data_IF_122207560500
#
_entry.id   IF_122207560500
#
_cell.length_a   1.000
_cell.length_b   1.000
_cell.length_c   1.000
_cell.angle_alpha   90.00
_cell.angle_beta   90.00
_cell.angle_gamma   90.00
#
_symmetry.space_group_name_H-M   'P 1'
#
loop_
_entity.id
_entity.type
_entity.pdbx_description
1 polymer ?
#
# COMPACT_ATOMS: atom_id res chain seq x y z
N UNK A 1 13.28 -45.15 6.71
CA UNK A 1 14.77 -45.44 7.19
C UNK A 1 15.20 -44.12 7.69
N UNK A 2 16.07 -44.41 9.31
CA UNK A 2 16.36 -43.29 9.80
C UNK A 2 17.39 -42.55 9.15
N UNK A 3 17.52 -42.45 8.29
CA UNK A 3 18.43 -41.50 7.79
C UNK A 3 18.05 -41.00 6.43
N UNK A 4 16.45 -40.64 6.45
CA UNK A 4 16.38 -39.87 5.12
C UNK A 4 14.91 -38.97 6.00
N UNK A 5 15.22 -37.54 5.40
CA UNK A 5 14.18 -36.89 5.90
C UNK A 5 13.60 -36.42 4.49
N UNK A 6 11.81 -36.29 4.32
CA UNK A 6 11.08 -36.31 3.81
C UNK A 6 10.11 -34.94 4.04
N UNK A 7 10.67 -34.22 2.70
CA UNK A 7 10.01 -32.73 2.88
C UNK A 7 8.67 -32.30 1.95
N UNK A 8 7.37 -32.31 2.16
CA UNK A 8 6.72 -32.15 1.25
C UNK A 8 6.15 -30.12 0.90
N UNK A 9 6.37 -29.90 0.75
CA UNK A 9 6.03 -27.94 0.24
C UNK A 9 4.26 -27.93 -0.52
N UNK A 10 3.79 -27.86 0.74
CA UNK A 10 2.19 -27.36 -0.46
C UNK A 10 2.02 -25.97 -0.42
N UNK A 11 2.27 -25.61 -1.74
CA UNK A 11 1.71 -24.56 -1.83
C UNK A 11 0.29 -23.81 -2.49
N UNK A 12 0.18 -22.29 -2.16
CA UNK A 12 -1.51 -21.72 -2.53
C UNK A 12 -2.67 -22.81 -2.21
N UNK A 13 -2.34 -23.24 -0.86
CA UNK A 13 -3.57 -23.77 0.06
C UNK A 13 -3.24 -24.00 1.45
N UNK A 14 -4.32 -24.70 2.09
CA UNK A 14 -4.31 -25.23 3.13
C UNK A 14 -4.40 -26.83 2.93
N UNK A 15 -3.47 -27.97 4.00
CA UNK A 15 -4.42 -28.98 4.27
C UNK A 15 -5.09 -29.15 4.75
N UNK A 16 -6.10 -29.88 4.13
CA UNK A 16 -7.41 -30.20 5.10
C UNK A 16 -7.09 -31.18 5.88
N UNK A 17 -7.29 -30.91 7.22
CA UNK A 17 -6.89 -31.38 8.35
C UNK A 17 -8.01 -32.74 8.43
N UNK A 18 -8.80 -32.88 8.22
CA UNK A 18 -9.68 -33.81 7.97
C UNK A 18 -9.28 -35.23 6.89
N UNK A 19 -8.32 -34.73 6.18
CA UNK A 19 -7.64 -36.34 5.00
C UNK A 19 -6.55 -36.59 6.40
N UNK A 20 -6.96 -38.30 5.95
CA UNK A 20 -6.03 -39.22 6.69
C UNK A 20 -4.39 -38.53 6.53
N UNK A 21 -4.04 -38.38 5.28
CA UNK A 21 -2.66 -37.69 5.02
C UNK A 21 -2.52 -36.86 6.02
N UNK A 22 -3.08 -35.81 6.45
CA UNK A 22 -2.56 -35.10 7.46
C UNK A 22 -2.77 -35.42 8.43
N UNK A 23 -3.56 -36.37 9.45
CA UNK A 23 -3.18 -36.89 10.69
C UNK A 23 -2.17 -37.80 10.09
N UNK A 24 -1.41 -38.41 9.41
CA UNK A 24 -0.67 -39.43 9.53
C UNK A 24 0.99 -38.53 9.48
N UNK A 25 0.48 -37.34 8.76
CA UNK A 25 1.89 -36.46 9.10
C UNK A 25 2.34 -36.13 10.20
N UNK A 26 0.90 -35.42 11.00
CA UNK A 26 0.70 -35.25 12.89
C UNK A 26 1.43 -36.46 13.53
N UNK A 27 1.46 -37.23 13.24
CA UNK A 27 1.43 -38.40 14.04
C UNK A 27 2.85 -39.06 14.07
N UNK A 28 3.44 -38.70 13.04
CA UNK A 28 5.04 -39.35 12.33
C UNK A 28 6.02 -38.66 11.79
N UNK A 29 5.71 -37.01 12.04
CA UNK A 29 6.42 -35.83 11.31
C UNK A 29 5.86 -34.41 11.84
N UNK A 30 6.41 -33.66 11.35
CA UNK A 30 6.02 -32.11 11.58
C UNK A 30 5.28 -31.60 10.74
N UNK A 31 3.70 -31.13 10.56
CA UNK A 31 2.92 -30.25 9.94
C UNK A 31 2.79 -29.27 10.13
N UNK A 32 3.98 -28.41 9.49
CA UNK A 32 4.01 -26.79 9.95
C UNK A 32 3.03 -25.96 8.60
N UNK A 33 2.23 -25.16 9.35
CA UNK A 33 1.43 -24.33 8.35
C UNK A 33 1.76 -23.15 8.61
N UNK A 34 2.54 -22.25 6.79
CA UNK A 34 2.90 -20.61 7.15
C UNK A 34 1.93 -19.54 6.50
N UNK A 35 1.06 -19.34 7.74
CA UNK A 35 0.03 -18.37 7.26
C UNK A 35 0.91 -16.91 6.80
N UNK A 36 0.26 -15.88 5.84
CA UNK A 36 0.61 -14.65 5.53
C UNK A 36 0.10 -13.99 7.77
N UNK A 37 1.92 -13.45 7.06
CA UNK A 37 1.70 -12.37 8.38
C UNK A 37 0.89 -11.28 9.02
N UNK A 38 0.07 -10.68 9.64
CA UNK A 38 -0.51 -9.86 10.02
C UNK A 38 0.35 -8.59 10.26
N UNK A 39 -0.10 -7.29 9.86
CA UNK A 39 0.52 -6.40 10.15
C UNK A 39 1.02 -6.07 11.87
N UNK A 40 1.12 -6.66 12.88
CA UNK A 40 1.64 -6.65 14.03
C UNK A 40 2.52 -8.25 13.81
N UNK A 41 2.61 -9.16 13.72
CA UNK A 41 3.51 -9.90 13.18
C UNK A 41 4.49 -9.58 12.66
N UNK A 42 4.28 -8.73 11.07
CA UNK A 42 5.41 -8.70 10.06
C UNK A 42 5.95 -7.39 11.31
N UNK A 43 5.86 -6.71 11.57
CA UNK A 43 6.71 -5.47 12.90
C UNK A 43 6.92 -6.67 13.57
N UNK A 44 6.83 -7.70 14.15
CA UNK A 44 7.90 -8.31 14.98
C UNK A 44 8.67 -9.25 14.63
N UNK A 45 8.56 -9.77 13.14
CA UNK A 45 9.37 -9.94 12.17
C UNK A 45 10.68 -9.16 11.74
N UNK A 46 10.34 -8.04 11.62
CA UNK A 46 11.09 -7.44 11.13
C UNK A 46 12.52 -6.79 12.02
N UNK A 47 11.99 -6.46 13.35
CA UNK A 47 12.44 -6.25 14.67
C UNK A 47 13.08 -7.42 15.40
N UNK A 48 12.55 -8.40 15.38
CA UNK A 48 13.65 -10.01 15.77
C UNK A 48 14.64 -9.92 14.49
N UNK A 49 14.19 -10.23 13.52
CA UNK A 49 15.42 -9.93 12.51
C UNK A 49 16.55 -9.42 12.21
N UNK A 50 16.16 -7.59 12.73
CA UNK A 50 16.89 -6.81 13.14
C UNK A 50 18.24 -7.42 14.09
N UNK A 51 17.29 -7.58 15.17
CA UNK A 51 17.91 -7.76 16.53
C UNK A 51 18.67 -9.16 16.24
N UNK A 52 18.65 -9.94 15.72
CA UNK A 52 19.30 -11.40 15.37
C UNK A 52 20.52 -10.51 14.76
N UNK A 53 20.86 -10.27 14.42
CA UNK A 53 22.00 -9.34 13.25
C UNK A 53 22.64 -8.19 14.40
N UNK A 54 22.01 -7.72 15.45
CA UNK A 54 22.99 -6.96 16.63
C UNK A 54 22.06 -6.00 15.94
N UNK A 55 21.50 -5.72 15.24
CA UNK A 55 21.50 -4.07 14.68
C UNK A 55 19.64 -3.26 15.21
N UNK A 56 19.97 -2.15 15.73
CA UNK A 56 18.56 -1.59 16.17
C UNK A 56 17.97 -0.79 14.59
N UNK A 57 16.34 -0.86 14.96
CA UNK A 57 15.78 -0.32 14.21
C UNK A 57 14.77 1.01 14.60
N UNK A 58 14.86 1.88 14.14
CA UNK A 58 13.34 3.13 14.70
C UNK A 58 12.07 2.40 14.54
N UNK A 59 11.37 2.57 15.43
CA UNK A 59 9.79 2.70 15.00
C UNK A 59 9.44 3.09 13.72
N UNK A 60 9.57 3.94 13.38
CA UNK A 60 8.93 4.77 11.92
C UNK A 60 9.66 4.05 10.65
N UNK A 61 10.91 3.11 10.92
CA UNK A 61 11.43 2.81 9.32
C UNK A 61 11.14 1.09 9.65
N UNK A 62 10.29 0.61 11.03
CA UNK A 62 9.77 -0.83 10.88
C UNK A 62 8.69 -0.08 10.00
N UNK A 63 7.73 0.63 10.30
CA UNK A 63 6.56 0.85 9.85
C UNK A 63 6.36 0.62 8.76
N UNK A 64 7.84 1.88 8.03
CA UNK A 64 7.68 2.05 6.46
C UNK A 64 8.19 0.84 5.90
N UNK A 65 8.95 -0.19 6.46
CA UNK A 65 9.24 -1.23 5.82
C UNK A 65 8.03 -2.07 5.84
N UNK A 66 7.75 -2.37 6.50
CA UNK A 66 6.25 -2.75 6.63
C UNK A 66 5.06 -2.59 5.47
N UNK A 67 5.08 -1.13 5.05
CA UNK A 67 4.06 -0.87 4.01
C UNK A 67 4.78 -0.84 3.04
N UNK A 68 6.16 -0.91 2.56
CA UNK A 68 6.35 -0.84 1.18
C UNK A 68 6.84 -1.78 1.00
N UNK A 69 7.47 -3.14 1.57
CA UNK A 69 7.31 -4.14 1.25
C UNK A 69 6.43 -5.46 1.46
N UNK A 70 5.83 -5.09 2.28
CA UNK A 70 4.69 -5.75 2.82
C UNK A 70 4.84 -7.51 3.26
N UNK A 71 3.96 -8.62 2.90
CA UNK A 71 4.23 -9.64 3.68
C UNK A 71 4.67 -10.42 2.68
N UNK A 72 5.93 -10.15 1.78
CA UNK A 72 6.88 -10.88 1.37
C UNK A 72 8.14 -11.16 1.80
N UNK A 73 8.24 -12.06 3.18
CA UNK A 73 9.17 -12.31 3.84
C UNK A 73 11.07 -12.30 3.46
N UNK A 74 10.81 -13.01 2.14
CA UNK A 74 11.90 -12.72 1.82
C UNK A 74 12.47 -11.81 0.95
N UNK A 75 11.51 -11.21 -0.04
CA UNK A 75 11.70 -9.73 -0.11
C UNK A 75 12.38 -8.62 1.35
N UNK A 76 11.94 -8.76 2.08
CA UNK A 76 11.86 -8.19 3.63
C UNK A 76 13.21 -8.72 4.29
N UNK A 77 13.58 -9.47 3.73
CA UNK A 77 14.75 -9.96 4.54
C UNK A 77 16.00 -9.83 4.05
N UNK A 78 15.69 -9.52 2.03
CA UNK A 78 16.89 -9.19 1.32
C UNK A 78 17.15 -7.33 1.62
N UNK A 79 15.73 -6.46 1.60
CA UNK A 79 15.39 -4.75 1.93
C UNK A 79 16.16 -4.90 3.45
N UNK A 80 16.41 -5.55 4.31
CA UNK A 80 16.86 -5.69 5.76
C UNK A 80 18.53 -5.99 5.52
N UNK A 81 19.25 -7.03 4.41
CA UNK A 81 20.02 -7.19 4.32
C UNK A 81 20.47 -6.01 3.63
N UNK A 82 20.13 -5.36 2.70
CA UNK A 82 20.93 -4.27 2.21
C UNK A 82 20.85 -3.08 3.15
N UNK A 83 20.16 -3.00 3.89
CA UNK A 83 20.52 -1.91 4.76
C UNK A 83 21.12 -2.01 5.39
N UNK A 84 21.12 -3.43 6.29
CA UNK A 84 22.35 -3.39 7.34
C UNK A 84 23.63 -3.24 6.51
N UNK A 85 24.21 -3.50 5.32
CA UNK A 85 25.09 -3.55 4.58
C UNK A 85 25.97 -2.00 4.42
N UNK A 86 24.08 -1.31 4.12
CA UNK A 86 24.55 0.42 3.87
C UNK A 86 24.68 1.05 5.33
N UNK A 87 24.69 0.73 6.55
CA UNK A 87 25.14 1.23 7.67
C UNK A 87 26.29 1.82 7.54
N UNK A 88 27.00 3.24 8.09
CA UNK A 88 27.86 3.81 8.23
C UNK A 88 28.74 2.97 9.17
N UNK A 89 30.29 3.22 8.91
CA UNK A 89 30.89 2.39 9.79
C UNK A 89 30.81 3.24 12.03
N UNK A 90 30.36 2.27 12.50
CA UNK A 90 29.88 2.70 13.98
C UNK A 90 28.45 3.04 14.20
N UNK A 91 27.27 2.53 12.98
CA UNK A 91 26.05 3.10 13.41
C UNK A 91 25.69 1.78 13.58
N UNK A 92 24.70 1.50 14.37
CA UNK A 92 24.03 0.17 14.73
C UNK A 92 22.51 0.47 14.49
N UNK A 93 21.93 1.23 13.89
CA UNK A 93 20.58 2.00 13.83
C UNK A 93 19.87 1.85 12.58
N UNK A 94 19.03 1.44 12.34
CA UNK A 94 18.53 1.94 10.71
C UNK A 94 17.45 2.92 10.98
N UNK A 95 17.86 3.87 10.36
CA UNK A 95 16.85 5.14 10.45
C UNK A 95 16.02 5.26 9.26
N UNK A 96 15.07 6.08 9.76
CA UNK A 96 13.54 6.61 8.60
C UNK A 96 14.21 6.91 6.88
N UNK A 97 15.27 7.97 7.47
CA UNK A 97 16.12 8.21 6.26
C UNK A 97 16.75 7.08 5.32
N UNK A 98 17.13 5.78 6.08
CA UNK A 98 17.98 4.94 5.38
C UNK A 98 16.73 4.24 4.83
N UNK A 99 15.71 3.81 5.37
CA UNK A 99 14.70 3.18 4.65
C UNK A 99 14.63 3.94 3.40
N UNK A 100 14.26 5.26 3.22
CA UNK A 100 14.02 5.91 1.88
C UNK A 100 14.92 6.01 1.35
N UNK A 101 16.04 6.28 1.69
CA UNK A 101 16.79 6.19 0.79
C UNK A 101 17.69 5.14 0.05
N UNK A 102 17.38 3.80 0.70
CA UNK A 102 18.21 2.45 0.26
C UNK A 102 17.07 1.09 -0.12
N UNK A 103 15.75 1.21 0.62
CA UNK A 103 14.59 0.53 0.69
C UNK A 103 14.24 0.81 -0.83
N UNK A 104 14.32 0.34 -1.58
CA UNK A 104 13.87 0.35 -3.61
C UNK A 104 12.86 1.13 -3.38
N UNK A 105 12.48 2.16 -3.04
CA UNK A 105 11.98 4.04 -3.19
C UNK A 105 12.75 3.22 -4.97
N UNK A 106 12.66 2.66 -5.68
CA UNK A 106 12.82 2.21 -6.76
C UNK A 106 13.45 4.13 -7.36
N UNK A 107 13.97 4.80 -8.09
CA UNK A 107 13.95 5.94 -8.77
C UNK A 107 12.31 6.10 -9.42
N UNK A 108 12.05 5.21 -9.35
CA UNK A 108 10.37 4.75 -9.90
C UNK A 108 9.51 5.08 -9.09
N UNK A 109 9.14 5.95 -9.52
CA UNK A 109 7.24 6.10 -8.10
C UNK A 109 6.54 4.97 -8.50
N UNK A 110 5.96 5.00 -7.09
CA UNK A 110 5.10 3.87 -6.34
C UNK A 110 3.81 4.85 -6.18
N UNK A 111 2.88 3.47 -5.90
CA UNK A 111 1.46 3.72 -5.28
C UNK A 111 1.43 4.87 -4.36
N UNK A 112 2.40 4.13 -3.54
CA UNK A 112 2.58 4.97 -1.82
C UNK A 112 2.81 6.21 -2.14
N UNK A 113 3.88 6.74 -3.30
CA UNK A 113 3.99 7.83 -3.58
C UNK A 113 3.12 8.80 -4.25
N UNK A 114 2.22 8.19 -4.80
CA UNK A 114 0.63 9.07 -5.58
C UNK A 114 0.01 8.95 -3.99
N UNK A 115 -0.17 7.91 -3.32
CA UNK A 115 -1.06 8.22 -2.25
C UNK A 115 -0.82 9.36 -1.68
N UNK A 116 0.61 9.50 -1.20
CA UNK A 116 1.05 10.70 -0.38
C UNK A 116 1.35 12.06 -1.26
N UNK A 117 1.50 12.19 -2.02
CA UNK A 117 1.39 13.22 -2.96
C UNK A 117 -0.53 13.64 -3.15
N UNK A 118 -1.10 12.68 -3.75
CA UNK A 118 -2.39 13.04 -3.73
C UNK A 118 -3.30 13.55 -2.13
N UNK A 119 -2.52 13.03 -1.07
CA UNK A 119 -3.16 13.10 0.30
C UNK A 119 -2.73 14.32 0.93
N UNK A 120 -1.78 14.86 0.03
CA UNK A 120 -1.08 16.56 0.44
C UNK A 120 -1.43 17.43 -0.80
N UNK A 121 -2.01 17.15 -1.53
CA UNK A 121 -2.37 17.53 -2.92
C UNK A 121 -1.31 18.61 -3.58
N UNK A 122 -0.13 17.47 -3.69
CA UNK A 122 1.10 17.88 -4.65
C UNK A 122 1.16 17.75 -5.99
N UNK A 123 0.23 18.59 -6.58
CA UNK A 123 -0.46 18.21 -7.67
C UNK A 123 0.67 18.26 -8.93
N UNK A 124 1.91 19.15 -8.73
CA UNK A 124 3.25 18.31 -9.81
C UNK A 124 3.52 17.64 -9.45
N UNK A 125 4.01 16.65 -8.07
CA UNK A 125 4.32 15.41 -8.25
C UNK A 125 3.28 13.78 -8.33
N UNK A 126 2.05 14.85 -8.17
CA UNK A 126 1.39 13.52 -8.86
C UNK A 126 1.52 13.48 -10.61
N UNK A 127 1.42 15.14 -11.38
CA UNK A 127 1.28 14.44 -12.20
C UNK A 127 2.26 14.19 -13.03
N UNK A 128 3.75 14.09 -12.21
CA UNK A 128 5.34 13.58 -12.67
C UNK A 128 4.90 12.12 -11.97
N UNK A 129 4.20 11.49 -11.61
CA UNK A 129 3.92 10.34 -11.28
C UNK A 129 3.25 9.65 -12.34
N UNK A 130 2.07 10.36 -12.71
CA UNK A 130 1.23 9.75 -13.76
C UNK A 130 2.25 9.64 -14.83
N UNK A 131 2.62 10.52 -15.36
CA UNK A 131 3.87 10.79 -16.84
C UNK A 131 4.40 9.69 -16.33
N UNK A 132 4.98 9.10 -15.65
CA UNK A 132 5.75 7.68 -14.93
C UNK A 132 5.08 6.45 -15.33
N UNK A 133 3.90 6.55 -15.01
CA UNK A 133 2.99 5.31 -14.89
C UNK A 133 2.91 4.93 -16.09
N UNK A 134 2.32 6.12 -17.07
CA UNK A 134 1.90 6.66 -18.46
C UNK A 134 3.20 5.83 -19.15
N UNK A 135 4.34 5.76 -18.55
CA UNK A 135 5.68 5.23 -19.35
C UNK A 135 6.26 3.74 -18.99
N UNK A 136 5.14 3.55 -17.97
CA UNK A 136 5.17 2.10 -17.25
C UNK A 136 4.02 0.92 -17.05
N UNK A 137 3.43 1.11 -18.26
CA UNK A 137 1.88 0.32 -18.29
C UNK A 137 2.06 -1.26 -17.53
N UNK A 138 2.98 -1.62 -17.93
CA UNK A 138 3.34 -3.13 -17.66
C UNK A 138 3.07 -3.48 -15.95
N UNK A 139 3.91 -2.21 -15.15
CA UNK A 139 3.83 -2.34 -13.57
C UNK A 139 2.81 -1.42 -12.98
N UNK A 140 2.74 -0.39 -13.53
CA UNK A 140 1.40 0.37 -13.13
C UNK A 140 0.53 0.15 -13.76
N UNK A 141 -0.58 -0.78 -13.74
CA UNK A 141 -1.98 -0.83 -14.92
C UNK A 141 -2.74 -0.10 -13.94
N UNK A 142 -3.97 0.59 -14.55
CA UNK A 142 -4.88 0.84 -14.33
C UNK A 142 -6.05 -0.15 -13.48
N UNK A 143 -5.79 -1.56 -13.58
CA UNK A 143 -6.18 -2.77 -12.81
C UNK A 143 -5.58 -3.19 -11.36
N UNK A 144 -4.39 -2.41 -11.35
CA UNK A 144 -3.75 -2.36 -10.01
C UNK A 144 -4.06 -1.35 -9.16
N UNK A 145 -4.02 -0.22 -10.06
CA UNK A 145 -3.97 1.35 -9.15
C UNK A 145 -4.97 1.73 -8.57
N UNK A 146 -6.18 1.30 -9.26
CA UNK A 146 -7.65 1.60 -9.01
C UNK A 146 -8.19 1.02 -7.49
N UNK A 147 -8.06 -0.10 -7.37
CA UNK A 147 -8.16 -0.93 -6.08
C UNK A 147 -7.70 -0.17 -4.85
N UNK A 148 -6.62 -0.20 -5.13
CA UNK A 148 -5.36 0.96 -4.06
C UNK A 148 -6.02 1.88 -3.78
N UNK A 149 -5.99 2.85 -4.75
CA UNK A 149 -6.86 4.21 -4.16
C UNK A 149 -7.66 4.20 -4.04
N UNK A 150 -9.07 3.24 -4.32
CA UNK A 150 -10.00 3.15 -3.60
C UNK A 150 -10.15 2.66 -2.25
N UNK A 151 -9.08 1.87 -1.64
CA UNK A 151 -9.13 0.87 0.06
C UNK A 151 -8.60 2.39 0.09
N UNK A 152 -7.61 3.68 -0.24
CA UNK A 152 -6.78 4.88 0.37
C UNK A 152 -7.86 5.40 0.54
N UNK A 153 -8.71 5.95 -0.55
CA UNK A 153 -10.22 6.75 -0.10
C UNK A 153 -10.78 6.50 0.50
N UNK A 154 -11.33 4.82 0.56
CA UNK A 154 -12.38 4.30 1.78
C UNK A 154 -11.63 4.37 3.11
N UNK A 155 -10.87 3.86 3.43
CA UNK A 155 -10.27 4.20 4.59
C UNK A 155 -10.37 6.02 5.20
N UNK A 156 -10.06 6.79 4.20
CA UNK A 156 -10.29 8.09 4.86
C UNK A 156 -11.92 8.60 4.73
N UNK A 157 -12.75 8.26 4.15
CA UNK A 157 -14.17 8.45 4.48
C UNK A 157 -14.46 7.39 5.63
N UNK A 158 -14.11 6.48 5.60
CA UNK A 158 -14.71 5.77 7.63
C UNK A 158 -14.06 6.40 8.59
N UNK A 159 -12.67 7.09 7.99
CA UNK A 159 -12.19 7.80 9.30
C UNK A 159 -13.47 8.99 9.74
N UNK A 160 -13.85 9.78 8.93
CA UNK A 160 -15.13 10.56 9.02
C UNK A 160 -16.52 10.10 9.69
N UNK A 161 -16.43 9.12 9.68
CA UNK A 161 -17.56 8.22 10.69
C UNK A 161 -16.66 8.22 11.99
N UNK A 162 -15.33 7.89 12.33
CA UNK A 162 -14.90 7.13 13.46
C UNK A 162 -16.19 8.44 14.44
N UNK A 163 -16.21 7.36 15.72
CA UNK A 163 -17.01 8.30 16.97
C UNK A 163 -15.70 9.33 17.19
N UNK A 164 -14.83 8.23 17.60
CA UNK A 164 -13.16 9.19 18.14
C UNK A 164 -12.70 9.81 17.44
N UNK A 165 -11.86 10.85 16.77
CA UNK A 165 -11.37 11.58 15.87
C UNK A 165 -9.81 11.64 16.21
N UNK A 166 -9.57 11.24 17.27
CA UNK A 166 -7.99 11.40 17.91
C UNK A 166 -7.45 9.98 16.77
N UNK A 167 -5.98 10.57 16.95
CA UNK A 167 -5.37 9.39 16.15
C UNK A 167 -5.39 7.74 16.64
N UNK A 168 -5.35 7.58 17.90
CA UNK A 168 -5.61 6.13 18.47
C UNK A 168 -7.20 5.84 18.14
N UNK A 169 -8.05 6.69 18.16
CA UNK A 169 -9.53 6.81 17.61
C UNK A 169 -10.13 5.98 16.37
N UNK A 170 -9.31 6.54 15.58
CA UNK A 170 -9.19 6.40 14.29
C UNK A 170 -8.79 4.86 13.73
N UNK A 171 -7.93 4.85 14.25
CA UNK A 171 -6.60 3.84 14.33
C UNK A 171 -7.64 2.48 14.82
N UNK A 172 -8.48 2.58 15.82
CA UNK A 172 -9.02 1.55 16.74
C UNK A 172 -10.31 1.13 15.59
N UNK A 173 -10.70 2.50 15.22
CA UNK A 173 -12.00 2.26 14.14
C UNK A 173 -11.47 1.25 12.87
N UNK A 174 -10.20 2.28 12.37
CA UNK A 174 -9.83 1.13 10.83
C UNK A 174 -8.88 -0.35 11.11
N UNK A 175 -8.75 -0.77 12.12
CA UNK A 175 -7.83 -1.98 12.33
C UNK A 175 -6.40 -1.09 11.62
N UNK A 176 -5.91 -0.18 11.80
CA UNK A 176 -4.69 0.58 11.64
C UNK A 176 -3.53 0.96 12.43
N UNK A 177 -2.27 1.18 12.36
CA UNK A 177 -1.56 1.70 13.26
C UNK A 177 -1.68 3.24 13.53
N UNK A 178 -1.66 4.18 14.88
CA UNK A 178 -1.22 5.37 14.89
C UNK A 178 -0.50 5.88 13.96
N UNK A 179 1.14 5.59 13.40
CA UNK A 179 1.77 5.76 12.50
C UNK A 179 0.98 5.94 11.11
N UNK A 180 -0.12 4.58 10.54
CA UNK A 180 -0.50 4.85 9.55
C UNK A 180 -1.70 5.95 9.43
N UNK A 181 -2.63 6.18 10.42
CA UNK A 181 -3.51 7.05 10.39
C UNK A 181 -2.96 8.51 10.31
N UNK A 182 -1.59 8.70 11.00
CA UNK A 182 -0.82 10.17 10.92
C UNK A 182 -0.32 10.24 9.11
N UNK A 183 0.09 9.19 8.85
CA UNK A 183 0.36 9.12 7.67
C UNK A 183 -0.11 9.41 6.23
N UNK A 184 -1.29 8.10 6.30
CA UNK A 184 -2.05 7.92 5.31
C UNK A 184 -3.65 8.99 5.12
N UNK A 185 -3.95 9.03 6.38
CA UNK A 185 -5.86 8.78 6.62
C UNK A 185 -5.35 10.35 7.11
N UNK A 186 -4.77 11.21 8.15
CA UNK A 186 -4.96 12.44 8.27
C UNK A 186 -4.77 13.28 7.55
N UNK A 187 -3.72 13.37 6.45
CA UNK A 187 -3.38 14.26 5.44
C UNK A 187 -4.31 14.58 4.79
N UNK A 188 -4.89 13.66 3.84
CA UNK A 188 -6.05 13.84 3.40
C UNK A 188 -7.63 14.52 3.56
N UNK A 189 -7.62 13.45 5.34
CA UNK A 189 -8.86 14.52 5.99
C UNK A 189 -8.56 16.24 6.13
N UNK A 190 -7.27 16.54 6.28
CA UNK A 190 -7.53 18.04 5.90
C UNK A 190 -7.17 18.60 4.73
N UNK A 191 -6.78 17.41 3.76
CA UNK A 191 -7.07 18.11 2.25
C UNK A 191 -8.25 18.05 1.45
N UNK A 192 -9.22 17.32 1.81
CA UNK A 192 -10.17 17.19 1.24
C UNK A 192 -11.45 17.01 2.19
N UNK A 193 -12.84 17.56 1.99
CA UNK A 193 -13.91 17.31 2.72
C UNK A 193 -14.52 15.95 2.48
N UNK A 194 -15.25 15.68 3.28
CA UNK A 194 -15.96 14.48 3.08
C UNK A 194 -16.56 14.39 2.44
N UNK A 195 -17.63 15.10 1.54
CA UNK A 195 -18.34 15.21 -0.01
C UNK A 195 -17.17 14.85 -1.11
N UNK A 196 -15.87 15.43 -0.93
CA UNK A 196 -15.16 15.71 -2.10
C UNK A 196 -14.44 14.46 -1.85
N UNK A 197 -14.37 13.65 -0.60
CA UNK A 197 -13.85 12.09 -1.09
C UNK A 197 -14.76 11.00 -1.58
N UNK A 198 -15.83 11.75 -1.17
CA UNK A 198 -17.32 10.66 -1.75
C UNK A 198 -17.13 10.62 -3.27
N UNK A 199 -16.79 12.06 -3.69
CA UNK A 199 -16.90 12.05 -5.56
C UNK A 199 -15.72 11.84 -6.06
N UNK A 200 -14.55 11.32 -5.18
CA UNK A 200 -13.72 10.93 -5.62
C UNK A 200 -13.60 9.57 -5.53
N UNK A 201 -14.38 8.59 -4.86
CA UNK A 201 -14.85 7.53 -4.77
C UNK A 201 -16.22 6.70 -5.69
N UNK A 202 -16.42 7.98 -6.13
CA UNK A 202 -17.54 7.84 -7.45
C UNK A 202 -16.66 7.88 -8.92
N UNK A 203 -15.60 9.09 -8.52
CA UNK A 203 -14.96 9.08 -9.98
C UNK A 203 -14.13 7.82 -10.12
N UNK A 204 -13.20 7.40 -8.91
CA UNK A 204 -12.82 6.02 -8.61
C UNK A 204 -13.27 4.79 -10.11
N UNK A 205 -15.01 4.53 -9.30
CA UNK A 205 -15.99 3.46 -10.06
C UNK A 205 -15.73 4.10 -11.51
N UNK A 206 -16.09 5.34 -11.85
CA UNK A 206 -16.87 5.84 -12.77
C UNK A 206 -14.87 4.78 -13.67
N UNK A 207 -14.31 5.71 -13.56
CA UNK A 207 -13.03 5.07 -14.59
C UNK A 207 -12.78 3.86 -14.37
N UNK A 208 -13.14 3.08 -13.55
CA UNK A 208 -12.71 1.91 -13.49
C UNK A 208 -14.17 1.16 -14.48
N UNK A 209 -15.14 1.90 -14.73
CA UNK A 209 -15.89 1.31 -16.00
C UNK A 209 -15.45 1.41 -17.07
N UNK A 210 -14.98 2.73 -17.45
CA UNK A 210 -14.29 3.42 -18.73
C UNK A 210 -13.37 2.36 -19.18
N UNK A 211 -12.53 1.85 -17.85
CA UNK A 211 -11.31 1.05 -18.28
C UNK A 211 -11.74 -0.52 -18.87
N UNK A 212 -12.59 -0.88 -18.52
CA UNK A 212 -13.60 -1.67 -19.10
C UNK A 212 -14.46 -2.11 -20.31
N UNK A 213 -14.22 -0.80 -20.82
CA UNK A 213 -14.81 -0.30 -21.78
C UNK A 213 -17.14 0.42 -21.83
N UNK A 214 -17.15 0.43 -20.67
CA UNK A 214 -18.53 1.02 -20.25
C UNK A 214 -18.02 2.69 -20.52
N UNK A 215 -19.26 3.06 -21.10
CA UNK A 215 -19.59 4.50 -21.58
C UNK A 215 -17.96 5.56 -21.91
N UNK A 216 -17.10 4.33 -22.74
CA UNK A 216 -15.40 4.66 -23.04
C UNK A 216 -15.94 4.65 -24.44
N UNK A 217 -14.89 6.36 -25.23
CA UNK A 217 -14.36 6.12 -27.09
C UNK A 217 -13.86 4.84 -27.02
N UNK A 218 -13.69 4.20 -28.20
CA UNK A 218 -12.40 3.75 -28.29
C UNK A 218 -11.52 3.65 -28.19
N UNK A 219 -11.28 5.54 -28.31
CA UNK A 219 -9.58 5.91 -28.45
C UNK A 219 -9.00 6.27 -27.13
N UNK A 220 -9.96 6.05 -26.06
CA UNK A 220 -9.08 6.70 -24.53
C UNK A 220 -8.40 5.62 -24.19
N UNK A 221 -7.26 5.51 -23.76
CA UNK A 221 -5.84 4.92 -22.81
C UNK A 221 -5.81 4.99 -21.57
N UNK A 222 -5.76 3.54 -21.48
CA UNK A 222 -5.74 3.59 -19.82
C UNK A 222 -5.01 4.85 -18.64
N UNK A 223 -3.60 4.98 -19.38
CA UNK A 223 -3.11 6.09 -19.09
C UNK A 223 -3.71 7.51 -19.04
N UNK A 224 -4.28 7.44 -20.04
CA UNK A 224 -5.12 9.17 -20.54
C UNK A 224 -6.03 9.01 -18.93
N UNK A 225 -6.83 7.88 -18.90
CA UNK A 225 -8.18 7.56 -17.63
C UNK A 225 -7.43 7.84 -16.42
N UNK A 226 -5.59 7.52 -15.99
CA UNK A 226 -5.24 7.58 -14.88
C UNK A 226 -5.07 8.87 -14.50
N UNK A 227 -4.79 9.70 -15.91
CA UNK A 227 -4.53 10.81 -15.66
C UNK A 227 -5.38 11.93 -15.48
N UNK A 228 -6.30 11.83 -16.05
CA UNK A 228 -7.83 12.16 -16.05
C UNK A 228 -8.53 12.23 -14.22
N UNK A 229 -8.34 10.88 -13.68
CA UNK A 229 -8.41 10.69 -12.53
C UNK A 229 -7.84 11.43 -11.10
N UNK A 230 -6.26 11.35 -11.54
CA UNK A 230 -5.37 11.90 -10.66
C UNK A 230 -5.65 13.66 -10.79
N UNK A 231 -5.92 14.16 -11.62
CA UNK A 231 -6.11 15.65 -11.73
C UNK A 231 -7.54 16.04 -11.10
N UNK A 232 -8.87 15.29 -11.47
CA UNK A 232 -9.64 15.23 -10.70
C UNK A 232 -9.72 15.21 -9.00
N UNK A 233 -8.70 14.59 -8.86
CA UNK A 233 -8.55 14.17 -7.15
C UNK A 233 -7.82 15.31 -6.99
N UNK A 234 -6.89 15.55 -7.67
CA UNK A 234 -5.65 16.89 -6.83
C UNK A 234 -6.55 18.16 -7.01
N UNK A 235 -7.15 18.44 -7.92
CA UNK A 235 -8.05 19.99 -8.12
C UNK A 235 -9.27 20.36 -7.54
N UNK A 236 -9.48 21.01 -6.42
CA UNK A 236 -10.52 21.38 -6.13
C UNK A 236 -11.41 22.15 -7.22
N UNK A 237 -12.52 21.69 -7.77
CA UNK A 237 -13.19 22.12 -8.13
C UNK A 237 -14.22 23.27 -7.42
N UNK A 238 -13.58 24.52 -7.09
CA UNK A 238 -14.57 25.46 -6.90
C UNK A 238 -15.97 25.69 -8.20
N UNK A 239 -17.11 25.89 -8.36
CA UNK A 239 -17.81 25.79 -9.29
C UNK A 239 -17.35 26.69 -10.06
N UNK A 240 -16.70 26.09 -11.36
CA UNK A 240 -16.57 26.90 -12.64
C UNK A 240 -18.15 26.59 -13.01
N UNK A 241 -19.18 27.87 -12.77
CA UNK A 241 -20.21 28.47 -13.09
C UNK A 241 -20.31 28.18 -15.21
N UNK A 242 -20.12 27.79 -16.03
CA UNK A 242 -19.97 27.99 -17.48
C UNK A 242 -21.12 29.55 -17.45
N UNK A 243 -20.37 30.40 -17.53
CA UNK A 243 -21.45 31.91 -18.23
C UNK A 243 -22.10 31.13 -19.34
N UNK A 244 -23.52 31.47 -18.59
CA UNK A 244 -24.36 30.69 -19.97
C UNK A 244 -25.24 31.77 -20.90
N UNK A 245 -24.03 31.36 -22.05
CA UNK A 245 -24.17 32.76 -22.63
C UNK A 245 -26.24 32.41 -23.51
N UNK A 246 -26.48 33.41 -23.12
CA UNK A 246 -27.82 33.73 -23.16
C UNK A 246 -27.73 34.29 -25.01
N UNK A 247 -27.98 33.54 -25.82
CA UNK A 247 -28.38 34.28 -27.18
C UNK A 247 -29.25 35.03 -27.35
N UNK A 248 -29.31 36.09 -27.22
CA UNK A 248 -30.59 37.12 -27.96
C UNK A 248 -30.84 36.81 -29.16
#
# INVERSE_FOLDING_TARGET
QPSTVLIFCYKNGIIDQRLKVASMIEKQGVLYESPKLNERQLVAFIKSYAQRKRIGIEEPAVMMLAEYVGNDLNRMAGELDKLFIALPEGQKIVTEAMVQSHVGISKEFNIFELQDALGRKDIAKVMLIAKYFDSNPKVYNIQKTLPMLFKYFSNVMLAYYSPDKSEHGIGAWLGMSEWGVRKNVLPPMKAYSGVKVMKIIGEIRRTDARSKGVDSTSSTTCGELMRELFYFISVSYTHLTLPTIYSV
#
